data_IF_205492541499
#
_entry.id   IF_205492541499
#
_cell.length_a   1.000
_cell.length_b   1.000
_cell.length_c   1.000
_cell.angle_alpha   90.00
_cell.angle_beta   90.00
_cell.angle_gamma   90.00
#
_symmetry.space_group_name_H-M   'P 1'
#
loop_
_entity.id
_entity.type
_entity.pdbx_description
1 polymer ?
#
# COMPACT_ATOMS: atom_id res chain seq x y z
N UNK A 1 -11.07 26.76 21.04
CA UNK A 1 -11.09 27.44 19.64
C UNK A 1 -11.42 26.18 18.55
N UNK A 2 -11.60 26.84 17.48
CA UNK A 2 -11.66 26.51 16.36
C UNK A 2 -10.82 26.33 15.23
N UNK A 3 -9.46 25.82 14.88
CA UNK A 3 -8.65 26.49 13.94
C UNK A 3 -9.53 26.67 12.70
N UNK A 4 -8.70 28.29 11.92
CA UNK A 4 -9.02 28.33 10.48
C UNK A 4 -8.56 27.31 9.43
N UNK A 5 -9.09 27.33 8.16
CA UNK A 5 -8.74 26.08 6.99
C UNK A 5 -7.44 26.71 6.75
N UNK A 6 -6.70 24.98 6.81
CA UNK A 6 -5.19 25.52 6.85
C UNK A 6 -5.22 25.93 5.27
N UNK A 7 -4.08 26.16 4.46
CA UNK A 7 -3.17 26.32 3.16
C UNK A 7 -2.89 25.21 3.11
N UNK A 8 -2.63 24.69 1.55
CA UNK A 8 -1.41 23.94 1.19
C UNK A 8 -1.41 24.15 -0.69
N UNK A 9 -0.51 23.42 -0.58
CA UNK A 9 -0.39 23.54 -1.94
C UNK A 9 0.78 22.62 -2.29
N UNK A 10 0.97 21.76 -3.76
CA UNK A 10 1.90 21.11 -4.27
C UNK A 10 3.00 22.18 -5.26
N UNK A 11 4.32 21.68 -4.39
CA UNK A 11 5.21 22.72 -5.50
C UNK A 11 6.68 22.12 -5.71
N UNK A 12 7.42 22.21 -6.47
CA UNK A 12 8.73 21.79 -6.43
C UNK A 12 9.92 22.81 -5.73
N UNK A 13 10.37 21.94 -5.22
CA UNK A 13 11.49 22.27 -4.25
C UNK A 13 12.78 23.20 -5.26
N UNK A 14 14.05 23.62 -4.77
CA UNK A 14 15.29 23.68 -5.52
C UNK A 14 15.41 22.93 -6.55
N UNK A 15 15.93 21.59 -6.27
CA UNK A 15 16.35 20.64 -7.40
C UNK A 15 14.79 19.66 -8.09
N UNK A 16 13.64 20.46 -8.20
CA UNK A 16 12.83 20.24 -9.09
C UNK A 16 11.88 18.49 -8.18
N UNK A 17 12.32 18.17 -7.40
CA UNK A 17 11.20 17.56 -6.45
C UNK A 17 10.08 17.79 -5.64
N UNK A 18 9.20 17.13 -6.18
CA UNK A 18 7.67 18.06 -5.72
C UNK A 18 7.57 17.69 -4.29
N UNK A 19 7.23 18.62 -3.87
CA UNK A 19 6.56 18.49 -2.12
C UNK A 19 5.29 19.31 -1.74
N UNK A 20 4.62 18.95 -0.78
CA UNK A 20 3.33 19.58 -0.25
C UNK A 20 4.32 20.49 0.56
N UNK A 21 3.71 21.70 0.88
CA UNK A 21 3.75 23.04 1.12
C UNK A 21 2.19 23.17 2.00
N UNK A 22 2.63 23.13 3.34
CA UNK A 22 1.34 23.51 4.77
C UNK A 22 1.35 24.42 5.40
N UNK A 23 0.31 24.89 5.40
CA UNK A 23 0.17 26.11 6.72
C UNK A 23 -1.07 26.03 7.02
N UNK A 24 -1.00 25.68 8.76
CA UNK A 24 -2.03 25.37 9.31
C UNK A 24 -2.33 26.49 10.34
N UNK A 25 -3.26 26.36 10.65
CA UNK A 25 -3.90 28.00 11.58
C UNK A 25 -3.18 27.28 12.62
N UNK A 26 -2.67 27.89 13.96
CA UNK A 26 -2.67 27.88 15.49
C UNK A 26 -1.28 26.84 15.24
N UNK A 27 -0.37 27.23 14.70
CA UNK A 27 0.69 25.61 14.83
C UNK A 27 1.19 25.28 16.29
N UNK A 28 0.92 26.25 16.85
CA UNK A 28 1.68 25.99 18.41
C UNK A 28 0.76 24.98 18.80
N UNK A 29 -0.78 25.03 19.08
CA UNK A 29 -1.66 23.94 19.32
C UNK A 29 -1.75 22.29 18.35
N UNK A 30 -0.83 22.30 17.74
CA UNK A 30 -0.70 21.04 16.79
C UNK A 30 0.28 19.98 17.36
N UNK A 31 -0.43 18.87 17.78
CA UNK A 31 -0.32 17.62 18.35
C UNK A 31 0.64 16.70 17.04
N UNK A 32 0.26 16.67 15.65
CA UNK A 32 0.14 15.85 15.01
C UNK A 32 0.09 16.05 13.62
N UNK A 33 0.61 16.54 12.40
CA UNK A 33 0.56 16.44 10.91
C UNK A 33 0.69 15.21 10.77
N UNK A 34 0.36 14.19 9.66
CA UNK A 34 0.31 13.60 8.59
C UNK A 34 -0.08 13.95 7.39
N UNK A 35 1.00 13.88 5.98
CA UNK A 35 0.29 14.24 4.95
C UNK A 35 0.47 12.82 4.06
N UNK A 36 -0.07 12.55 3.34
CA UNK A 36 -0.60 11.68 2.40
C UNK A 36 0.02 11.81 1.20
N UNK A 37 0.33 10.95 -0.12
CA UNK A 37 0.59 11.10 -0.86
C UNK A 37 -0.14 9.81 -2.17
N UNK A 38 -1.17 10.16 -3.02
CA UNK A 38 -1.16 9.47 -4.23
C UNK A 38 -0.81 9.23 -5.31
N UNK A 39 0.04 8.34 -6.04
CA UNK A 39 0.25 8.13 -7.54
C UNK A 39 -0.67 7.59 -8.60
N UNK A 40 -1.03 8.79 -9.33
CA UNK A 40 -1.68 8.40 -10.81
C UNK A 40 -2.94 7.72 -10.94
N UNK A 41 -3.78 7.43 -9.56
CA UNK A 41 -4.97 6.75 -10.18
C UNK A 41 -6.23 8.28 -9.97
N UNK A 42 -6.96 8.63 -10.83
CA UNK A 42 -7.71 9.52 -10.62
C UNK A 42 -9.12 8.90 -9.81
N UNK A 43 -9.45 7.53 -9.99
CA UNK A 43 -10.41 6.81 -9.46
C UNK A 43 -10.44 6.63 -8.14
N UNK A 44 -11.27 7.76 -7.25
CA UNK A 44 -11.06 7.75 -5.83
C UNK A 44 -10.79 6.74 -5.05
N UNK A 45 -12.18 5.47 -5.20
CA UNK A 45 -11.82 4.38 -4.70
C UNK A 45 -10.80 3.44 -4.90
N UNK A 46 -10.25 3.62 -5.73
CA UNK A 46 -8.91 2.28 -6.34
C UNK A 46 -7.75 3.04 -5.66
N UNK A 47 -7.32 4.68 -5.01
CA UNK A 47 -6.01 4.78 -4.21
C UNK A 47 -5.64 4.68 -3.60
N UNK A 48 -3.99 4.13 -3.80
CA UNK A 48 -3.58 3.64 -3.17
C UNK A 48 -2.67 4.60 -1.84
N UNK A 49 -3.12 5.00 -0.82
CA UNK A 49 -2.07 6.70 -0.01
C UNK A 49 -1.70 5.74 0.88
N UNK A 50 0.23 6.65 0.61
CA UNK A 50 0.89 6.66 1.38
C UNK A 50 1.49 7.40 2.43
N UNK A 51 1.40 7.16 3.47
CA UNK A 51 2.10 8.02 4.36
C UNK A 51 3.80 8.72 3.59
N UNK A 52 3.87 9.84 3.95
CA UNK A 52 5.17 10.23 3.44
C UNK A 52 5.94 11.48 5.26
N UNK A 53 7.11 11.52 5.21
CA UNK A 53 7.77 11.62 6.19
C UNK A 53 7.98 13.17 6.08
N UNK A 54 6.86 14.10 7.16
CA UNK A 54 6.41 15.44 7.58
C UNK A 54 7.69 15.96 8.31
N UNK A 55 7.75 17.01 8.35
CA UNK A 55 8.84 18.09 8.45
C UNK A 55 8.47 19.46 8.88
N UNK A 56 8.38 19.78 9.63
CA UNK A 56 7.87 21.30 10.43
C UNK A 56 9.01 22.29 10.10
N UNK A 57 8.68 23.41 9.75
CA UNK A 57 9.86 24.75 9.19
C UNK A 57 9.23 25.61 9.22
N UNK A 58 9.23 26.00 11.10
CA UNK A 58 8.67 27.12 11.70
C UNK A 58 7.42 26.76 11.65
N UNK A 59 6.65 27.66 11.14
CA UNK A 59 5.04 27.87 11.12
C UNK A 59 4.40 26.43 10.11
N UNK A 60 5.42 26.42 9.11
CA UNK A 60 5.00 25.57 7.46
C UNK A 60 5.57 24.09 7.86
N UNK A 61 5.00 22.93 7.40
CA UNK A 61 5.01 21.51 7.54
C UNK A 61 5.27 21.07 6.12
N UNK A 62 6.34 20.29 5.71
CA UNK A 62 6.75 20.36 4.15
C UNK A 62 6.98 18.72 4.52
N UNK A 63 6.59 17.89 3.09
CA UNK A 63 6.44 16.36 3.18
C UNK A 63 7.15 16.33 1.46
N UNK A 64 8.01 15.77 0.93
CA UNK A 64 8.64 15.17 0.02
C UNK A 64 7.53 14.29 -0.80
N UNK A 65 7.43 14.59 -1.89
CA UNK A 65 6.43 13.14 -2.50
C UNK A 65 7.23 13.21 -3.78
N UNK A 66 7.94 11.79 -3.53
CA UNK A 66 8.27 10.66 -4.06
C UNK A 66 7.48 10.18 -5.52
N UNK A 67 8.03 10.57 -6.72
CA UNK A 67 7.06 9.85 -7.69
C UNK A 67 8.39 9.16 -8.48
N UNK A 68 7.55 8.22 -9.70
CA UNK A 68 8.08 7.89 -10.90
C UNK A 68 7.85 8.22 -12.24
N UNK A 69 7.00 8.81 -12.37
CA UNK A 69 6.85 9.63 -13.77
C UNK A 69 5.98 11.14 -13.33
N UNK A 70 6.59 11.92 -13.72
CA UNK A 70 6.15 13.25 -13.47
C UNK A 70 5.20 13.61 -14.57
N UNK A 71 4.65 13.05 -15.45
CA UNK A 71 3.48 12.98 -16.30
C UNK A 71 2.17 12.89 -15.62
N UNK A 72 2.46 11.52 -14.95
CA UNK A 72 1.26 10.97 -14.44
C UNK A 72 0.64 12.02 -13.11
N UNK A 73 -0.77 11.89 -12.72
CA UNK A 73 -1.23 12.81 -11.53
C UNK A 73 -0.53 12.38 -10.23
N UNK A 74 -0.24 13.38 -9.79
CA UNK A 74 -0.07 13.47 -8.05
C UNK A 74 -0.59 14.08 -7.22
N UNK A 75 -1.15 13.76 -6.19
CA UNK A 75 -2.46 13.77 -5.34
C UNK A 75 -1.65 14.10 -3.93
N UNK A 76 -2.15 14.67 -3.35
CA UNK A 76 -1.59 14.57 -1.30
C UNK A 76 -2.88 15.87 -1.08
N UNK A 77 -2.93 15.25 0.54
CA UNK A 77 -3.40 16.41 1.73
C UNK A 77 -2.92 16.08 2.82
N UNK A 78 -3.28 16.48 3.84
CA UNK A 78 -2.50 16.61 5.13
C UNK A 78 -4.41 16.19 5.99
N UNK A 79 -3.94 15.71 7.42
CA UNK A 79 -4.56 15.74 8.72
C UNK A 79 -4.18 16.38 9.50
N UNK A 80 -4.59 17.59 10.39
CA UNK A 80 -3.70 18.41 11.23
C UNK A 80 -4.64 17.73 12.79
N UNK A 81 -3.89 17.55 13.33
CA UNK A 81 -4.41 16.99 15.09
C UNK A 81 -3.85 17.83 16.13
N UNK A 82 -4.85 18.51 16.38
CA UNK A 82 -4.79 19.61 17.13
C UNK A 82 -4.89 19.33 18.69
N UNK A 83 -4.43 19.93 19.63
CA UNK A 83 -4.30 19.89 21.28
C UNK A 83 -6.01 19.46 21.93
N UNK A 84 -6.89 19.92 20.90
CA UNK A 84 -8.00 20.44 21.80
C UNK A 84 -8.66 19.02 20.97
N UNK A 85 -8.20 17.61 20.07
CA UNK A 85 -8.70 16.55 19.35
C UNK A 85 -9.73 17.02 18.20
N UNK A 86 -9.40 18.00 17.62
CA UNK A 86 -9.89 18.44 16.37
C UNK A 86 -9.18 17.84 15.63
N UNK A 87 -9.74 17.55 14.34
CA UNK A 87 -8.78 16.68 13.34
C UNK A 87 -9.32 17.44 12.05
N UNK A 88 -8.83 19.30 11.49
CA UNK A 88 -8.64 19.27 10.04
C UNK A 88 -7.65 19.00 9.05
N UNK A 89 -8.69 18.63 8.46
CA UNK A 89 -7.82 17.97 6.63
C UNK A 89 -7.23 19.35 5.68
N UNK A 90 -6.22 19.30 5.34
CA UNK A 90 -6.23 20.30 3.91
C UNK A 90 -6.97 20.26 3.11
N UNK A 91 -6.82 21.04 1.93
CA UNK A 91 -6.86 20.91 0.53
C UNK A 91 -6.73 19.67 -0.22
N UNK A 92 -7.18 19.15 -0.51
CA UNK A 92 -7.38 18.28 -1.82
C UNK A 92 -6.27 18.35 -3.12
N UNK A 93 -4.90 18.77 -2.92
CA UNK A 93 -4.29 19.15 -4.04
C UNK A 93 -4.13 17.50 -4.97
N UNK A 94 -3.93 18.18 -6.10
CA UNK A 94 -3.76 17.76 -7.56
C UNK A 94 -2.89 18.46 -8.75
N UNK A 95 -1.58 17.58 -9.04
CA UNK A 95 -1.00 18.29 -9.89
C UNK A 95 -0.97 17.30 -10.78
N UNK A 96 -0.31 17.77 -12.34
CA UNK A 96 1.02 17.03 -13.47
C UNK A 96 2.22 17.48 -12.56
N UNK A 97 3.54 16.90 -12.35
CA UNK A 97 4.16 17.76 -12.22
C UNK A 97 5.33 18.35 -13.09
N UNK A 98 5.18 17.74 -14.06
CA UNK A 98 5.76 18.25 -14.91
C UNK A 98 5.17 19.76 -15.57
N UNK A 99 4.33 20.04 -15.39
CA UNK A 99 3.62 21.43 -15.17
C UNK A 99 3.96 22.21 -14.47
N UNK A 100 4.31 21.89 -13.67
CA UNK A 100 4.86 23.03 -12.52
C UNK A 100 6.02 23.72 -12.64
N UNK A 101 6.87 22.92 -13.65
CA UNK A 101 8.27 23.26 -13.87
C UNK A 101 9.57 22.06 -14.37
N UNK A 102 10.78 22.21 -14.15
CA UNK A 102 11.22 20.95 -14.38
C UNK A 102 11.69 20.22 -13.03
N UNK A 103 10.30 19.82 -13.01
CA UNK A 103 10.05 17.83 -11.91
C UNK A 103 11.18 16.73 -12.23
N UNK A 104 11.39 16.68 -10.95
CA UNK A 104 12.08 15.16 -10.84
C UNK A 104 11.38 14.11 -10.28
N UNK A 105 11.75 12.60 -10.90
CA UNK A 105 11.02 11.67 -10.39
C UNK A 105 12.16 10.97 -9.59
N UNK A 106 11.92 11.11 -8.43
CA UNK A 106 12.92 10.38 -7.30
C UNK A 106 12.12 9.19 -6.66
N UNK A 107 11.10 8.30 -7.01
CA UNK A 107 11.07 7.29 -6.85
C UNK A 107 11.01 5.81 -7.94
N UNK A 108 11.60 4.76 -7.62
CA UNK A 108 11.39 3.76 -8.74
C UNK A 108 10.77 2.63 -8.20
N UNK A 109 10.12 1.80 -9.51
CA UNK A 109 9.28 0.39 -9.62
C UNK A 109 10.39 -0.63 -8.51
N UNK A 110 9.62 -1.23 -7.81
CA UNK A 110 10.11 -2.25 -6.95
C UNK A 110 9.26 -3.58 -7.70
N UNK A 111 10.06 -4.45 -7.52
CA UNK A 111 9.24 -6.00 -8.11
C UNK A 111 9.15 -6.73 -6.29
N UNK A 112 10.02 -5.97 -5.72
CA UNK A 112 9.40 -6.73 -4.34
C UNK A 112 8.75 -5.87 -3.35
N UNK A 113 7.66 -6.41 -3.25
CA UNK A 113 6.58 -5.53 -1.98
C UNK A 113 7.06 -5.44 -0.70
N UNK A 114 6.98 -4.32 0.12
CA UNK A 114 7.04 -4.08 1.47
C UNK A 114 6.96 -5.41 2.27
N UNK A 115 7.76 -6.43 2.82
CA UNK A 115 7.55 -6.91 4.35
C UNK A 115 6.60 -6.60 5.12
N UNK A 116 5.89 -7.32 6.00
CA UNK A 116 5.61 -7.19 7.76
C UNK A 116 3.83 -6.92 7.14
N UNK A 117 3.89 -6.25 8.44
CA UNK A 117 2.20 -6.48 8.67
C UNK A 117 1.41 -4.70 8.13
N UNK A 118 2.66 -3.89 7.86
CA UNK A 118 2.05 -2.23 7.96
C UNK A 118 1.05 -2.21 6.77
N UNK A 119 1.46 -2.99 5.74
CA UNK A 119 0.27 -2.91 4.64
C UNK A 119 -0.91 -4.31 4.09
N UNK A 120 -1.29 -4.50 5.40
CA UNK A 120 -2.15 -5.44 5.47
C UNK A 120 -2.46 -5.56 6.69
N UNK A 121 -4.10 -5.65 6.42
CA UNK A 121 -5.43 -5.62 7.51
C UNK A 121 -5.70 -6.97 8.08
N UNK A 122 -5.71 -6.52 9.30
CA UNK A 122 -5.64 -7.60 10.70
C UNK A 122 -4.19 -8.81 10.40
N UNK A 123 -3.10 -7.99 10.78
CA UNK A 123 -2.17 -8.46 10.21
C UNK A 123 -1.06 -8.40 11.55
N UNK A 124 -0.20 -8.84 12.12
CA UNK A 124 0.58 -8.71 13.18
C UNK A 124 2.27 -9.01 12.80
N UNK A 125 2.73 -8.49 13.17
CA UNK A 125 4.48 -9.16 12.60
C UNK A 125 4.65 -10.33 13.45
N UNK A 126 5.50 -10.69 12.13
CA UNK A 126 5.82 -12.12 13.28
C UNK A 126 7.51 -12.80 12.13
N UNK A 127 7.75 -13.72 12.97
CA UNK A 127 9.45 -14.12 12.71
C UNK A 127 8.92 -15.85 12.70
N UNK A 128 9.18 -16.22 11.35
CA UNK A 128 9.48 -18.04 11.30
C UNK A 128 10.81 -18.34 11.69
N UNK A 129 10.83 -19.65 10.96
CA UNK A 129 12.19 -20.01 11.11
C UNK A 129 13.44 -19.42 10.78
N UNK A 130 14.38 -19.28 11.15
CA UNK A 130 15.49 -18.63 10.58
C UNK A 130 15.56 -16.91 10.74
N UNK A 131 14.69 -16.44 11.59
CA UNK A 131 15.27 -14.95 11.83
C UNK A 131 13.97 -14.36 10.50
N UNK A 132 13.41 -14.78 9.67
CA UNK A 132 12.51 -14.40 8.68
C UNK A 132 11.14 -13.61 9.17
N UNK A 133 11.49 -12.60 9.29
CA UNK A 133 10.53 -11.26 9.66
C UNK A 133 9.56 -11.33 8.02
N UNK A 134 8.45 -11.41 8.58
CA UNK A 134 7.24 -11.76 8.11
C UNK A 134 5.82 -10.94 8.67
N UNK A 135 5.17 -11.44 8.55
CA UNK A 135 3.41 -11.33 9.38
C UNK A 135 2.34 -12.30 9.23
N UNK A 136 1.78 -12.25 10.35
CA UNK A 136 0.92 -13.43 10.66
C UNK A 136 -1.03 -12.70 10.61
N UNK A 137 -1.42 -13.02 9.84
CA UNK A 137 -3.08 -12.75 9.87
C UNK A 137 -3.49 -12.81 11.27
N UNK A 138 -4.32 -11.66 11.57
CA UNK A 138 -4.77 -12.08 13.43
C UNK A 138 -6.64 -12.69 13.65
N UNK A 139 -7.01 -12.36 12.27
CA UNK A 139 -8.53 -12.48 12.21
C UNK A 139 -9.05 -13.90 11.72
N UNK A 140 -8.88 -15.24 12.27
CA UNK A 140 -9.14 -15.99 11.79
C UNK A 140 -10.66 -16.32 11.15
N UNK A 141 -11.03 -15.60 11.08
CA UNK A 141 -12.57 -15.71 10.15
C UNK A 141 -12.33 -14.77 8.98
N UNK A 142 -11.83 -13.75 8.85
CA UNK A 142 -11.66 -12.46 7.60
C UNK A 142 -10.33 -12.78 7.00
N UNK A 143 -9.36 -13.45 7.86
CA UNK A 143 -7.95 -13.17 6.99
C UNK A 143 -7.63 -12.31 6.85
N UNK A 144 -6.94 -11.62 5.87
CA UNK A 144 -6.53 -10.26 5.80
C UNK A 144 -6.46 -10.00 4.02
N UNK A 145 -6.12 -8.64 4.05
CA UNK A 145 -6.11 -8.16 2.85
C UNK A 145 -4.94 -6.91 2.43
N UNK A 146 -4.60 -6.59 1.35
CA UNK A 146 -3.89 -5.35 1.09
C UNK A 146 -4.12 -4.67 -0.29
N UNK A 147 -3.71 -3.66 -0.23
CA UNK A 147 -4.30 -2.60 -1.81
C UNK A 147 -3.23 -1.96 -2.19
N UNK A 148 -1.49 -2.72 -1.61
CA UNK A 148 -0.39 -2.29 -1.89
C UNK A 148 -0.19 -1.84 -3.61
N UNK A 149 -0.94 -3.12 -3.85
CA UNK A 149 -0.61 -3.41 -5.84
C UNK A 149 -1.39 -2.18 -6.51
N UNK A 150 -2.47 -1.78 -5.66
CA UNK A 150 -2.77 -0.25 -6.79
C UNK A 150 -1.21 0.68 -6.52
N UNK A 151 -0.51 0.59 -5.79
CA UNK A 151 0.37 1.72 -6.06
C UNK A 151 1.32 1.27 -7.09
N UNK A 152 1.46 2.33 -8.16
CA UNK A 152 2.26 2.35 -8.98
C UNK A 152 3.82 1.90 -8.77
N UNK A 153 4.43 1.77 -7.77
CA UNK A 153 5.58 1.69 -6.86
C UNK A 153 5.67 -0.24 -7.20
N UNK A 154 4.49 -0.57 -6.53
CA UNK A 154 4.11 -2.15 -6.21
C UNK A 154 3.37 -2.76 -7.27
N UNK A 155 2.79 -2.19 -8.21
CA UNK A 155 1.93 -2.32 -9.68
C UNK A 155 2.78 -3.90 -10.18
N UNK A 156 1.90 -4.70 -10.71
CA UNK A 156 2.70 -5.90 -11.41
C UNK A 156 2.96 -5.55 -12.80
N UNK A 157 3.86 -5.68 -13.23
CA UNK A 157 4.35 -5.77 -14.92
C UNK A 157 3.33 -6.65 -15.21
N UNK A 158 3.73 -6.29 -16.26
CA UNK A 158 2.79 -7.01 -17.28
C UNK A 158 3.05 -8.43 -17.74
N UNK A 159 2.54 -9.40 -17.18
CA UNK A 159 2.86 -11.26 -18.20
C UNK A 159 3.61 -11.10 -16.55
N UNK A 160 3.62 -10.63 -15.44
CA UNK A 160 4.31 -10.99 -14.28
C UNK A 160 3.20 -11.84 -13.61
N UNK A 161 3.83 -12.87 -12.87
CA UNK A 161 3.41 -13.70 -11.07
C UNK A 161 3.46 -13.28 -10.06
N UNK A 162 2.99 -13.20 -9.02
CA UNK A 162 2.72 -13.02 -7.94
C UNK A 162 3.49 -14.39 -6.83
N UNK A 163 5.04 -14.07 -6.40
CA UNK A 163 5.32 -14.69 -5.63
C UNK A 163 5.42 -14.82 -4.33
N UNK A 164 5.54 -15.80 -3.31
CA UNK A 164 5.47 -15.23 -2.04
C UNK A 164 6.21 -16.69 -1.05
N UNK A 165 6.58 -16.34 -0.11
CA UNK A 165 7.06 -17.31 0.94
C UNK A 165 5.36 -17.55 2.07
N UNK A 166 5.85 -18.42 2.92
CA UNK A 166 4.24 -18.38 3.43
C UNK A 166 5.54 -20.08 4.44
N UNK A 167 5.04 -20.07 6.16
CA UNK A 167 5.43 -20.84 7.11
C UNK A 167 4.11 -20.96 7.79
N UNK A 168 3.93 -22.91 7.79
CA UNK A 168 2.98 -23.61 8.45
C UNK A 168 3.15 -24.85 9.29
N UNK A 169 3.43 -24.88 10.07
CA UNK A 169 3.74 -26.28 10.49
C UNK A 169 2.27 -27.71 10.59
N UNK A 170 0.98 -27.10 10.24
CA UNK A 170 0.00 -27.52 9.85
C UNK A 170 -0.76 -26.91 8.79
N UNK A 171 -0.82 -28.22 7.98
CA UNK A 171 -1.70 -27.70 6.32
C UNK A 171 -2.96 -27.15 7.08
N UNK A 172 -2.69 -25.96 5.72
CA UNK A 172 -4.17 -24.73 5.52
C UNK A 172 -4.82 -24.99 4.43
N UNK A 173 -5.98 -24.71 4.61
CA UNK A 173 -6.51 -24.66 2.85
C UNK A 173 -6.94 -22.93 2.62
N UNK A 174 -6.48 -22.08 2.14
CA UNK A 174 -6.83 -20.52 2.21
C UNK A 174 -7.61 -20.38 0.43
N UNK A 175 -7.98 -19.38 -0.06
CA UNK A 175 -8.29 -18.52 -0.84
C UNK A 175 -7.54 -17.22 -1.01
N UNK A 176 -7.16 -16.92 -2.61
CA UNK A 176 -7.24 -15.88 -2.56
C UNK A 176 -7.88 -15.21 -3.41
N UNK A 177 -8.02 -13.63 -3.42
CA UNK A 177 -9.18 -13.66 -3.76
C UNK A 177 -8.74 -11.81 -4.26
N UNK A 178 -9.03 -11.06 -5.47
CA UNK A 178 -8.82 -10.17 -6.23
C UNK A 178 -10.07 -9.12 -6.26
N UNK A 179 -9.73 -7.21 -5.98
CA UNK A 179 -10.69 -6.78 -6.44
C UNK A 179 -11.24 -6.79 -7.79
N UNK A 180 -10.88 -7.68 -8.50
CA UNK A 180 -11.48 -8.03 -9.84
C UNK A 180 -12.50 -9.20 -10.07
N UNK A 181 -12.56 -9.45 -8.12
CA UNK A 181 -13.30 -11.00 -8.27
C UNK A 181 -13.09 -12.31 -8.73
N UNK A 182 -11.88 -12.40 -9.81
CA UNK A 182 -10.82 -13.58 -9.61
C UNK A 182 -10.48 -13.95 -7.76
N UNK A 183 -10.67 -15.69 -8.08
CA UNK A 183 -9.83 -16.26 -6.74
C UNK A 183 -9.09 -17.32 -7.18
N UNK A 184 -8.18 -18.07 -6.82
CA UNK A 184 -8.01 -19.42 -6.72
C UNK A 184 -7.34 -20.19 -4.82
N UNK A 185 -7.61 -21.27 -4.87
CA UNK A 185 -7.35 -21.81 -3.75
C UNK A 185 -6.04 -21.68 -3.62
N UNK A 186 -5.62 -21.84 -2.17
CA UNK A 186 -3.90 -22.10 -1.57
C UNK A 186 -3.82 -23.32 -1.14
N UNK A 187 -3.63 -24.35 -1.03
CA UNK A 187 -2.93 -25.83 -0.42
C UNK A 187 -1.65 -24.84 0.29
N UNK A 188 -2.05 -24.50 1.52
CA UNK A 188 -0.62 -24.57 2.36
C UNK A 188 -0.25 -25.39 3.01
N UNK A 189 0.80 -26.32 2.82
CA UNK A 189 1.30 -27.53 3.35
C UNK A 189 2.27 -27.13 4.57
N UNK A 190 2.26 -28.57 5.30
CA UNK A 190 2.72 -28.49 6.70
C UNK A 190 4.29 -28.40 6.34
N UNK A 191 5.28 -27.50 6.52
CA UNK A 191 6.35 -27.70 7.10
C UNK A 191 7.12 -27.46 8.08
N UNK A 192 8.48 -27.68 8.19
CA UNK A 192 9.38 -26.81 9.23
C UNK A 192 9.93 -25.56 8.80
N UNK A 193 10.17 -25.59 7.34
CA UNK A 193 10.79 -24.95 6.68
C UNK A 193 10.26 -23.84 6.14
N UNK A 194 10.39 -22.50 5.52
CA UNK A 194 10.08 -21.96 4.92
C UNK A 194 9.65 -22.40 3.38
N UNK A 195 8.54 -22.19 2.67
CA UNK A 195 8.09 -22.35 1.25
C UNK A 195 7.65 -21.27 0.58
N UNK A 196 7.59 -21.44 -1.02
CA UNK A 196 7.25 -20.55 -1.80
C UNK A 196 6.09 -21.09 -2.61
N UNK A 197 5.34 -19.84 -2.83
CA UNK A 197 4.39 -20.63 -3.93
C UNK A 197 4.14 -19.29 -4.90
N UNK A 198 4.14 -19.47 -5.99
CA UNK A 198 3.75 -19.05 -7.36
C UNK A 198 2.16 -18.68 -7.90
N UNK A 199 2.22 -18.02 -8.08
CA UNK A 199 1.02 -17.42 -8.88
C UNK A 199 0.51 -17.10 -9.81
N UNK A 200 0.46 -17.89 -10.50
CA UNK A 200 0.19 -17.13 -12.57
C UNK A 200 -1.07 -16.63 -12.55
N UNK A 201 -1.19 -15.95 -13.33
CA UNK A 201 -2.46 -14.83 -13.49
C UNK A 201 -3.82 -16.22 -13.86
N UNK A 202 -3.32 -16.93 -14.86
CA UNK A 202 -4.34 -18.03 -15.51
C UNK A 202 -4.58 -19.07 -14.46
N UNK A 203 -4.35 -19.25 -13.07
CA UNK A 203 -5.05 -19.74 -12.01
C UNK A 203 -6.01 -19.20 -11.26
N UNK A 204 -6.38 -17.98 -11.70
CA UNK A 204 -7.30 -17.38 -10.75
C UNK A 204 -8.66 -17.22 -11.68
N UNK A 205 -9.95 -17.53 -11.39
CA UNK A 205 -11.02 -17.75 -11.93
C UNK A 205 -12.07 -16.58 -11.18
N UNK A 206 -12.47 -16.09 -12.44
CA UNK A 206 -14.24 -15.60 -11.56
C UNK A 206 -15.27 -16.47 -11.38
N UNK A 207 -16.54 -16.02 -10.85
CA UNK A 207 -17.49 -16.71 -10.98
C UNK A 207 -18.52 -17.60 -12.64
N UNK A 208 -17.42 -16.42 -13.40
CA UNK A 208 -17.91 -17.16 -14.64
C UNK A 208 -17.25 -18.02 -15.45
N UNK A 209 -16.07 -18.57 -14.50
CA UNK A 209 -14.77 -19.56 -15.19
C UNK A 209 -14.00 -18.74 -15.84
N UNK A 210 -14.35 -17.19 -16.38
CA UNK A 210 -12.89 -16.67 -17.01
C UNK A 210 -11.36 -16.58 -16.11
N UNK A 211 -10.73 -16.75 -16.54
CA UNK A 211 -8.91 -16.83 -15.80
C UNK A 211 -9.05 -15.25 -15.97
N UNK A 212 -8.22 -14.85 -14.66
CA UNK A 212 -7.35 -13.68 -14.70
C UNK A 212 -6.64 -13.22 -15.71
N UNK A 213 -6.70 -11.89 -16.53
CA UNK A 213 -5.88 -11.82 -17.78
C UNK A 213 -4.23 -11.70 -17.71
N UNK A 214 -4.35 -10.42 -16.81
CA UNK A 214 -3.15 -9.96 -15.94
C UNK A 214 -2.79 -9.68 -14.71
N UNK A 215 -2.06 -9.91 -13.80
CA UNK A 215 -1.81 -9.12 -12.85
C UNK A 215 -1.90 -7.32 -12.45
N UNK A 216 -1.30 -7.00 -13.22
CA UNK A 216 -0.95 -5.79 -13.68
C UNK A 216 -2.57 -4.96 -13.55
N UNK A 217 -3.93 -5.45 -13.41
CA UNK A 217 -5.20 -5.06 -13.49
C UNK A 217 -5.76 -5.14 -11.91
N UNK A 218 -5.06 -5.47 -11.03
CA UNK A 218 -5.19 -6.25 -9.50
C UNK A 218 -4.72 -4.97 -9.26
N UNK A 219 -5.49 -4.62 -7.94
CA UNK A 219 -5.08 -3.25 -6.91
C UNK A 219 -5.45 -3.67 -5.51
N UNK A 220 -5.45 -4.50 -5.48
CA UNK A 220 -6.03 -5.08 -4.04
C UNK A 220 -6.03 -6.80 -4.01
N UNK A 221 -5.30 -7.52 -3.08
CA UNK A 221 -5.89 -8.89 -2.79
C UNK A 221 -5.91 -8.90 -1.49
N UNK A 222 -6.77 -10.22 -0.73
CA UNK A 222 -7.04 -10.89 0.11
C UNK A 222 -6.88 -12.48 0.37
N UNK A 223 -6.20 -12.50 1.24
CA UNK A 223 -6.10 -14.18 1.41
C UNK A 223 -6.92 -14.13 2.97
N UNK A 224 -8.07 -15.44 2.82
CA UNK A 224 -8.70 -15.74 3.61
C UNK A 224 -9.25 -17.69 3.69
N UNK A 225 -9.40 -17.97 5.11
CA UNK A 225 -9.26 -19.11 5.23
C UNK A 225 -10.79 -19.57 4.80
N UNK A 226 -10.55 -21.07 4.47
CA UNK A 226 -11.93 -22.08 3.88
C UNK A 226 -12.60 -22.42 4.98
N UNK A 227 -13.54 -22.62 4.81
CA UNK A 227 -14.60 -23.93 6.02
C UNK A 227 -13.40 -24.65 6.60
N UNK A 228 -13.09 -24.65 7.98
CA UNK A 228 -12.24 -25.25 9.03
C UNK A 228 -10.67 -24.90 8.84
N UNK A 229 -10.20 -24.07 8.19
CA UNK A 229 -9.09 -23.73 8.09
C UNK A 229 -9.09 -22.71 9.06
N UNK A 230 -7.38 -22.52 9.58
CA UNK A 230 -6.94 -21.37 10.35
C UNK A 230 -6.02 -20.24 10.17
N UNK A 231 -6.14 -19.57 9.51
CA UNK A 231 -5.53 -18.39 8.51
C UNK A 231 -3.88 -18.32 9.64
N UNK A 232 -4.38 -17.71 10.68
CA UNK A 232 -3.55 -17.19 11.89
C UNK A 232 -2.33 -18.58 12.11
N UNK A 233 -2.62 -19.15 11.75
CA UNK A 233 -1.47 -20.54 11.82
C UNK A 233 -0.26 -20.13 10.84
N UNK A 234 -0.22 -19.35 9.80
CA UNK A 234 0.33 -19.00 8.88
C UNK A 234 1.15 -17.81 8.61
N UNK A 235 2.66 -17.80 8.47
CA UNK A 235 3.22 -16.93 8.51
C UNK A 235 3.44 -16.76 7.16
N UNK A 236 3.25 -15.04 6.53
CA UNK A 236 3.37 -15.24 5.09
C UNK A 236 4.80 -14.03 5.48
N UNK A 237 5.47 -13.82 4.36
CA UNK A 237 6.86 -13.20 3.77
C UNK A 237 6.75 -13.22 2.51
N UNK A 238 7.96 -11.82 2.20
CA UNK A 238 8.90 -11.64 0.83
C UNK A 238 7.68 -12.09 -0.71
N UNK A 239 6.57 -10.87 -0.20
CA UNK A 239 5.79 -10.89 -1.23
C UNK A 239 6.62 -10.19 -2.48
N UNK A 240 6.38 -10.92 -3.57
CA UNK A 240 7.34 -10.09 -4.74
C UNK A 240 6.51 -10.80 -6.40
N UNK A 241 6.86 -9.74 -7.54
CA UNK A 241 6.63 -10.16 -8.39
C UNK A 241 7.60 -10.94 -9.67
N UNK A 242 7.66 -12.02 -10.00
CA UNK A 242 8.19 -12.74 -10.89
C UNK A 242 8.11 -12.39 -12.21
N UNK A 243 8.91 -11.66 -12.93
CA UNK A 243 9.07 -11.31 -14.68
C UNK A 243 9.52 -12.83 -15.01
N UNK A 244 8.63 -13.22 -16.05
CA UNK A 244 9.47 -14.10 -17.26
C UNK A 244 10.52 -13.63 -17.73
#
# INVERSE_FOLDING_TARGET
FWPARPTSKIQLDKDGVPELLLTPANPEQIKKVQIYQCLKTANNIARFWRDVDTIRKGNQWTAKLPLMNVNDYLFSYANIHYQNDSVISSDFESVIPSKLGNAVATDKRSYELPGGASLWSDAAPAEGVGGIEGFRPINKHHGTSSAQFADPKWKAPKGASLEFMFYCTQPQNLILRTDSRHKTNLEITASNDWQTMKIDPDQLRNDHGANLGDWSKVGKIELRPQQGADITKVVFANFKWKTQ
#
